data_IF_721404106928
#
_entry.id   IF_721404106928
#
_cell.length_a   1.000
_cell.length_b   1.000
_cell.length_c   1.000
_cell.angle_alpha   90.00
_cell.angle_beta   90.00
_cell.angle_gamma   90.00
#
_symmetry.space_group_name_H-M   'P 1'
#
loop_
_entity.id
_entity.type
_entity.pdbx_description
1 polymer ?
#
# COMPACT_ATOMS: atom_id res chain seq x y z
N UNK A 1 13.79 13.51 26.77
CA UNK A 1 14.55 12.67 27.28
C UNK A 1 15.00 12.19 25.63
N UNK A 2 15.87 12.54 25.58
CA UNK A 2 16.77 12.32 23.85
C UNK A 2 16.83 10.73 24.02
N UNK A 3 15.78 10.14 23.30
CA UNK A 3 16.10 9.43 22.42
C UNK A 3 16.95 9.33 21.84
N UNK A 4 18.63 8.31 22.33
CA UNK A 4 19.93 8.00 21.74
C UNK A 4 19.45 6.74 21.08
N UNK A 5 19.30 6.84 19.85
CA UNK A 5 19.30 5.26 18.99
C UNK A 5 20.53 4.73 18.97
N UNK A 6 20.76 3.71 19.50
CA UNK A 6 22.29 3.30 19.49
C UNK A 6 22.36 1.68 18.30
N UNK A 7 23.54 1.30 17.29
CA UNK A 7 23.69 0.89 16.26
C UNK A 7 23.02 -0.67 16.48
N UNK A 8 22.68 -0.88 17.83
CA UNK A 8 22.01 -2.10 18.00
C UNK A 8 20.55 -2.13 18.02
N UNK A 9 19.77 -0.50 18.51
CA UNK A 9 18.33 -0.54 18.53
C UNK A 9 17.90 -0.19 17.22
N UNK A 10 18.87 0.02 15.86
CA UNK A 10 18.57 0.16 14.56
C UNK A 10 18.83 -0.69 14.17
N UNK A 11 19.78 -1.90 14.18
CA UNK A 11 19.85 -3.42 14.08
C UNK A 11 18.24 -4.18 14.48
N UNK A 12 17.75 -4.06 15.36
CA UNK A 12 16.88 -4.13 15.73
C UNK A 12 15.32 -3.96 15.42
N UNK A 13 15.63 -2.41 15.00
CA UNK A 13 14.12 -1.63 14.21
C UNK A 13 13.79 -2.72 12.93
N UNK A 14 15.57 -2.34 12.18
CA UNK A 14 15.53 -3.17 10.76
C UNK A 14 15.20 -4.21 10.91
N UNK A 15 15.12 -5.52 11.83
CA UNK A 15 14.84 -6.89 11.81
C UNK A 15 13.45 -6.84 11.73
N UNK A 16 12.84 -6.01 13.23
CA UNK A 16 11.22 -5.90 12.59
C UNK A 16 10.76 -5.61 11.63
N UNK A 17 11.51 -4.38 11.37
CA UNK A 17 10.75 -3.52 9.37
C UNK A 17 10.98 -4.81 8.60
N UNK A 18 12.37 -5.47 7.98
CA UNK A 18 11.95 -6.36 7.13
C UNK A 18 11.12 -8.16 7.33
N UNK A 19 10.81 -8.15 8.62
CA UNK A 19 10.15 -9.30 8.93
C UNK A 19 8.55 -8.80 8.78
N UNK A 20 7.87 -7.69 9.27
CA UNK A 20 6.68 -6.76 9.16
C UNK A 20 6.43 -6.72 7.45
N UNK A 21 7.34 -6.27 6.98
CA UNK A 21 6.93 -5.92 5.74
C UNK A 21 7.02 -7.08 4.81
N UNK A 22 7.32 -8.17 5.07
CA UNK A 22 7.04 -9.37 4.60
C UNK A 22 7.07 -9.66 2.71
N UNK A 23 7.98 -9.16 2.63
CA UNK A 23 8.26 -8.44 1.02
C UNK A 23 8.55 -9.54 0.29
N UNK A 24 7.75 -10.30 -0.29
CA UNK A 24 7.68 -11.44 -1.08
C UNK A 24 7.44 -11.53 -2.97
N UNK A 25 7.00 -10.50 -3.10
CA UNK A 25 7.59 -9.28 -4.22
C UNK A 25 8.00 -8.67 -4.67
N UNK A 26 9.22 -8.34 -4.84
CA UNK A 26 9.82 -7.48 -5.67
C UNK A 26 9.59 -6.40 -6.49
N UNK A 27 8.97 -6.79 -7.35
CA UNK A 27 9.07 -5.92 -8.55
C UNK A 27 7.86 -6.72 -9.56
N UNK A 28 6.64 -6.19 -9.52
CA UNK A 28 5.20 -6.39 -10.19
C UNK A 28 5.84 -6.28 -11.77
N UNK A 29 6.47 -5.79 -12.81
CA UNK A 29 6.65 -5.92 -13.98
C UNK A 29 7.91 -7.70 -14.09
N UNK A 30 8.37 -7.83 -13.07
CA UNK A 30 8.77 -9.21 -12.92
C UNK A 30 8.48 -10.41 -12.35
N UNK A 31 6.93 -10.26 -12.09
CA UNK A 31 6.00 -11.13 -11.89
C UNK A 31 5.23 -12.33 -12.70
N UNK A 32 4.73 -12.82 -12.59
CA UNK A 32 3.72 -14.24 -13.23
C UNK A 32 2.85 -13.02 -13.36
N UNK A 33 1.29 -12.83 -14.19
CA UNK A 33 0.74 -12.45 -14.43
C UNK A 33 -0.19 -12.85 -13.45
N UNK A 34 -1.58 -12.47 -12.88
CA UNK A 34 -2.29 -12.01 -11.32
C UNK A 34 -3.55 -12.47 -12.14
N UNK A 35 -4.55 -12.90 -10.69
CA UNK A 35 -6.22 -13.21 -10.61
C UNK A 35 -6.33 -11.42 -10.62
N UNK A 36 -6.17 -11.21 -9.18
CA UNK A 36 -6.29 -9.96 -8.68
C UNK A 36 -5.32 -9.79 -7.86
N UNK A 37 -4.76 -7.97 -7.97
CA UNK A 37 -4.08 -7.18 -7.32
C UNK A 37 -5.28 -6.52 -6.07
N UNK A 38 -4.42 -6.25 -4.85
CA UNK A 38 -5.45 -5.49 -4.18
C UNK A 38 -4.35 -4.43 -3.35
N UNK A 39 -5.03 -3.48 -3.58
CA UNK A 39 -4.51 -2.47 -3.05
C UNK A 39 -5.44 -1.40 -1.55
N UNK A 40 -4.90 -1.78 0.10
CA UNK A 40 -5.04 -1.50 1.03
C UNK A 40 -4.57 -0.61 0.94
N UNK A 41 -5.85 0.88 1.66
CA UNK A 41 -5.32 2.20 1.66
C UNK A 41 -4.24 2.46 3.06
N UNK A 42 -3.49 3.36 2.42
CA UNK A 42 -2.63 3.95 3.60
C UNK A 42 -1.91 4.98 3.27
N UNK A 43 -0.78 5.58 4.27
CA UNK A 43 -0.43 7.03 4.20
C UNK A 43 0.60 6.96 3.35
N UNK A 44 1.33 5.90 2.90
CA UNK A 44 2.45 5.24 1.84
C UNK A 44 1.90 4.96 0.76
N UNK A 45 1.79 6.06 0.32
CA UNK A 45 1.74 6.44 -1.28
C UNK A 45 2.12 5.47 -1.75
N UNK A 46 3.50 5.26 -2.11
CA UNK A 46 4.23 4.71 -3.38
C UNK A 46 4.05 3.46 -3.46
N UNK A 47 3.71 2.78 -2.53
CA UNK A 47 2.90 1.52 -2.98
C UNK A 47 1.85 1.23 -3.48
N UNK A 48 0.39 1.79 -3.64
CA UNK A 48 -0.18 2.20 -4.68
C UNK A 48 0.34 3.08 -5.93
N UNK A 49 0.71 3.78 -5.97
CA UNK A 49 2.10 3.88 -7.39
C UNK A 49 2.04 3.03 -7.69
N UNK A 50 3.06 2.51 -7.24
CA UNK A 50 3.66 1.32 -8.41
C UNK A 50 2.71 0.09 -8.51
N UNK A 51 1.59 -0.29 -8.49
CA UNK A 51 0.54 -1.00 -8.67
C UNK A 51 0.21 -0.21 -9.71
N UNK A 52 -0.47 1.05 -9.54
CA UNK A 52 -1.01 1.84 -11.10
C UNK A 52 -0.07 1.74 -12.21
N UNK A 53 0.74 2.24 -11.64
CA UNK A 53 1.83 1.99 -13.03
C UNK A 53 2.33 0.80 -13.78
N UNK A 54 2.25 -0.28 -12.77
CA UNK A 54 2.75 -1.41 -13.45
C UNK A 54 1.50 -2.29 -14.26
N UNK A 55 0.22 -1.88 -13.95
CA UNK A 55 -0.86 -2.05 -14.65
C UNK A 55 -0.84 -1.12 -16.26
N UNK A 56 -0.67 0.54 -15.83
CA UNK A 56 -0.52 0.72 -16.81
C UNK A 56 0.68 0.09 -17.99
N UNK A 57 1.95 0.08 -17.59
CA UNK A 57 3.10 -0.57 -18.37
C UNK A 57 2.97 -1.51 -18.66
N UNK A 58 1.99 -2.41 -18.24
CA UNK A 58 2.00 -4.13 -18.88
C UNK A 58 0.47 -5.14 -18.58
N UNK A 59 -0.42 -4.87 -19.88
CA UNK A 59 -1.23 -5.50 -20.06
C UNK A 59 -1.53 -6.70 -19.84
N UNK A 60 -2.81 -6.96 -19.45
CA UNK A 60 -2.53 -8.16 -18.61
C UNK A 60 -2.17 -8.87 -17.33
N UNK A 61 -1.36 -7.72 -16.48
CA UNK A 61 -1.01 -7.98 -15.21
C UNK A 61 -1.49 -8.73 -14.16
N UNK A 62 -2.74 -8.15 -14.19
CA UNK A 62 -3.90 -8.59 -13.58
C UNK A 62 -5.30 -8.33 -13.99
N UNK A 63 -5.96 -9.36 -14.17
CA UNK A 63 -7.42 -9.21 -13.82
C UNK A 63 -8.42 -8.42 -13.41
N UNK A 64 -7.90 -8.10 -12.48
CA UNK A 64 -8.68 -7.36 -10.84
C UNK A 64 -7.59 -5.98 -10.49
N UNK A 65 -8.02 -5.30 -10.20
CA UNK A 65 -7.40 -4.27 -9.24
C UNK A 65 -8.49 -4.11 -8.31
N UNK A 66 -8.19 -4.22 -6.71
CA UNK A 66 -9.13 -3.76 -5.67
C UNK A 66 -8.72 -2.86 -5.20
N UNK A 67 -9.46 -1.42 -4.89
CA UNK A 67 -9.14 -0.27 -3.83
C UNK A 67 -9.36 -0.65 -2.57
N UNK A 68 -9.14 -0.53 -1.68
CA UNK A 68 -9.79 -1.06 -0.62
C UNK A 68 -9.51 -0.62 1.04
N UNK A 69 -10.34 0.12 1.70
CA UNK A 69 -9.93 0.86 2.57
C UNK A 69 -11.37 1.32 2.70
N UNK A 70 -12.16 1.75 3.90
CA UNK A 70 -13.56 2.17 4.17
C UNK A 70 -12.81 3.73 4.93
N UNK A 71 -13.43 4.18 6.05
CA UNK A 71 -13.09 5.20 6.92
C UNK A 71 -13.00 4.38 8.05
N UNK A 72 -11.43 5.13 8.51
CA UNK A 72 -11.05 4.33 10.15
C UNK A 72 -9.97 5.36 10.59
N UNK A 73 -9.32 5.11 11.62
CA UNK A 73 -8.55 5.71 12.82
C UNK A 73 -7.59 6.52 11.76
N UNK A 74 -7.00 6.12 10.59
CA UNK A 74 -6.04 6.20 9.72
C UNK A 74 -6.02 7.03 8.58
N UNK A 75 -7.55 7.22 8.23
CA UNK A 75 -8.25 7.75 7.17
C UNK A 75 -7.45 9.35 7.14
N UNK A 76 -7.47 9.89 8.37
CA UNK A 76 -6.74 11.27 8.42
C UNK A 76 -4.86 11.28 8.25
N UNK A 77 -5.00 10.32 8.29
CA UNK A 77 -3.19 10.46 8.15
C UNK A 77 -3.42 10.29 6.43
N UNK A 78 -3.99 9.56 5.95
CA UNK A 78 -4.24 9.66 3.95
C UNK A 78 -4.32 11.00 3.78
N UNK A 79 -5.39 11.48 4.54
CA UNK A 79 -5.61 12.83 3.84
C UNK A 79 -4.10 13.59 4.16
N UNK A 80 -3.76 13.67 5.06
CA UNK A 80 -2.67 14.38 5.26
C UNK A 80 -1.43 14.09 4.16
N UNK A 81 -1.31 13.01 3.95
CA UNK A 81 -0.26 12.46 3.07
C UNK A 81 -0.53 13.02 2.10
N UNK A 82 -1.74 13.34 1.05
CA UNK A 82 -2.31 13.23 -0.58
C UNK A 82 -1.96 15.09 -0.01
N UNK A 83 -2.57 16.25 0.83
CA UNK A 83 -2.22 17.34 0.82
C UNK A 83 -0.90 17.51 1.02
N UNK A 84 0.29 16.78 1.64
CA UNK A 84 1.83 17.51 1.55
C UNK A 84 2.12 16.59 -0.02
N UNK A 85 1.53 15.65 -0.52
CA UNK A 85 2.27 14.90 -1.60
C UNK A 85 2.67 15.95 -2.44
N UNK A 86 3.76 16.08 -3.43
CA UNK A 86 3.95 17.34 -4.58
C UNK A 86 3.70 17.02 -5.76
N UNK A 87 3.12 15.48 -6.06
CA UNK A 87 2.13 15.24 -7.21
C UNK A 87 0.43 15.56 -6.38
N UNK A 88 -0.16 14.99 -5.60
CA UNK A 88 -1.25 15.16 -5.00
C UNK A 88 -1.82 15.77 -4.45
N UNK A 89 -1.24 17.01 -4.07
CA UNK A 89 -1.91 18.01 -3.25
C UNK A 89 -2.91 18.75 -3.64
N UNK A 90 -2.74 18.95 -4.99
CA UNK A 90 -3.69 19.40 -5.90
C UNK A 90 -5.53 19.08 -5.86
N UNK A 91 -5.53 17.81 -5.09
CA UNK A 91 -6.82 17.04 -4.93
C UNK A 91 -6.63 16.93 -3.97
N UNK A 92 -5.86 17.77 -2.34
CA UNK A 92 -5.81 17.12 -0.97
C UNK A 92 -7.53 17.79 -0.66
N UNK A 93 -8.16 19.10 -0.72
CA UNK A 93 -9.39 19.14 -0.20
C UNK A 93 -10.40 18.21 -0.83
N UNK A 94 -10.45 18.06 -2.08
CA UNK A 94 -11.69 17.04 -2.56
C UNK A 94 -11.25 15.69 -1.95
N UNK A 95 -10.12 14.79 -1.55
CA UNK A 95 -10.58 13.53 -0.92
C UNK A 95 -10.72 13.70 0.48
N UNK A 96 -11.24 15.07 1.09
CA UNK A 96 -11.32 14.96 2.48
C UNK A 96 -13.17 14.41 2.54
N UNK A 97 -13.03 13.49 3.75
CA UNK A 97 -14.19 12.80 4.06
C UNK A 97 -14.60 11.84 3.22
N UNK A 98 -13.98 11.19 2.30
CA UNK A 98 -14.12 9.97 1.63
C UNK A 98 -13.26 8.98 2.06
N UNK A 99 -14.05 7.67 1.76
CA UNK A 99 -13.33 6.37 2.16
C UNK A 99 -12.23 6.41 1.82
N UNK A 100 -10.75 5.57 2.54
CA UNK A 100 -9.52 5.66 2.22
C UNK A 100 -9.56 4.58 0.22
N UNK A 101 -10.34 3.94 -0.13
CA UNK A 101 -10.33 3.24 -1.02
C UNK A 101 -10.54 4.30 -2.09
N UNK A 102 -11.99 5.01 -2.06
CA UNK A 102 -12.34 6.47 -3.09
C UNK A 102 -10.95 7.52 -3.09
N UNK A 103 -10.12 8.03 -1.81
CA UNK A 103 -9.08 9.09 -2.27
C UNK A 103 -8.04 8.09 -2.80
N UNK A 104 -8.00 6.67 -3.23
CA UNK A 104 -7.01 5.92 -3.62
C UNK A 104 -7.12 6.27 -5.88
N UNK A 105 -8.91 6.17 -5.70
CA UNK A 105 -9.60 6.30 -7.01
C UNK A 105 -9.68 7.23 -7.36
N UNK A 106 -9.77 8.74 -6.62
CA UNK A 106 -9.09 9.89 -6.86
C UNK A 106 -8.19 10.16 -7.19
N UNK A 107 -7.10 9.53 -7.13
CA UNK A 107 -5.56 9.48 -7.30
C UNK A 107 -5.16 8.77 -8.46
N UNK A 108 -6.33 7.87 -8.80
CA UNK A 108 -5.86 6.67 -9.67
C UNK A 108 -6.43 7.79 -11.11
N UNK A 109 -7.72 8.61 -10.81
CA UNK A 109 -8.36 9.12 -11.97
C UNK A 109 -7.85 10.29 -12.17
N UNK A 110 -7.19 11.04 -11.31
CA UNK A 110 -6.35 12.43 -11.88
C UNK A 110 -5.29 12.22 -12.53
N UNK A 111 -4.29 11.44 -12.26
CA UNK A 111 -2.97 10.84 -11.94
C UNK A 111 -2.58 9.86 -12.90
N UNK A 112 -3.29 8.85 -13.23
CA UNK A 112 -2.98 7.70 -13.76
C UNK A 112 -4.04 7.24 -15.34
N UNK A 113 -3.70 6.65 -16.20
CA UNK A 113 -4.33 6.62 -16.87
C UNK A 113 -5.27 5.38 -16.46
N UNK A 114 -6.58 5.52 -15.82
CA UNK A 114 -7.18 4.56 -15.49
C UNK A 114 -7.74 3.66 -17.01
N UNK A 115 -8.39 4.69 -18.15
CA UNK A 115 -8.64 3.84 -19.16
C UNK A 115 -7.38 2.82 -20.04
N UNK A 116 -6.56 3.52 -20.09
CA UNK A 116 -5.27 1.98 -19.69
C UNK A 116 -5.51 1.03 -19.63
N UNK A 117 -5.38 1.39 -18.30
CA UNK A 117 -5.61 0.23 -17.54
C UNK A 117 -7.02 -1.14 -17.72
N UNK A 118 -8.08 -0.09 -17.69
CA UNK A 118 -9.38 -0.66 -17.92
C UNK A 118 -8.68 -1.52 -19.72
N UNK A 119 -8.09 -0.86 -20.43
CA UNK A 119 -8.32 -1.29 -21.86
C UNK A 119 -7.17 -2.75 -21.83
N UNK A 120 -6.18 -2.54 -20.71
CA UNK A 120 -5.28 -3.47 -20.76
C UNK A 120 -5.96 -5.02 -20.15
N UNK A 121 -6.78 -5.04 -19.74
CA UNK A 121 -7.94 -5.98 -19.16
C UNK A 121 -8.50 -6.08 -18.00
N UNK A 122 -7.87 -5.19 -17.44
CA UNK A 122 -7.87 -5.36 -15.86
C UNK A 122 -9.98 -4.40 -15.27
N UNK A 123 -10.30 -4.50 -15.01
CA UNK A 123 -11.24 -4.47 -14.18
C UNK A 123 -11.10 -3.50 -12.75
N UNK A 124 -11.32 -2.17 -12.06
CA UNK A 124 -11.44 -1.74 -11.46
C UNK A 124 -12.27 -1.55 -10.55
N UNK A 125 -11.86 -2.54 -9.29
CA UNK A 125 -12.98 -2.57 -8.05
C UNK A 125 -12.60 -1.29 -6.98
N UNK A 126 -13.84 -0.88 -6.01
CA UNK A 126 -13.60 -0.28 -5.19
C UNK A 126 -14.53 -0.76 -3.72
N UNK A 127 -13.57 -1.71 -2.91
CA UNK A 127 -14.01 -1.63 -1.30
C UNK A 127 -14.27 -0.27 -0.30
N UNK A 128 -15.02 0.33 0.01
CA UNK A 128 -15.09 1.36 0.57
C UNK A 128 -15.56 1.38 1.66
N UNK A 129 -16.19 0.47 2.43
CA UNK A 129 -17.47 -0.02 3.79
C UNK A 129 -16.24 -0.40 5.27
N UNK A 130 -15.13 -0.95 4.82
CA UNK A 130 -14.62 -1.63 5.78
C UNK A 130 -13.97 -0.29 6.90
N UNK A 131 -14.17 -0.75 8.20
CA UNK A 131 -13.46 0.22 9.26
C UNK A 131 -12.34 0.05 9.86
N UNK A 132 -11.87 -0.50 9.67
CA UNK A 132 -10.49 -1.31 9.89
C UNK A 132 -9.76 -2.72 9.18
N UNK A 133 -8.32 -2.43 9.42
CA UNK A 133 -7.78 -3.34 8.29
C UNK A 133 -8.16 -4.87 8.43
N UNK A 134 -8.81 -5.40 9.59
CA UNK A 134 -8.97 -6.65 9.70
C UNK A 134 -10.54 -7.19 8.94
N UNK A 135 -11.43 -5.84 8.45
CA UNK A 135 -12.69 -6.02 7.82
C UNK A 135 -11.88 -5.85 6.35
N UNK A 136 -10.75 -5.21 5.74
CA UNK A 136 -10.38 -5.23 4.74
C UNK A 136 -10.38 -6.30 3.71
N UNK A 137 -9.91 -7.34 4.17
CA UNK A 137 -9.60 -8.62 3.51
C UNK A 137 -11.31 -9.66 2.91
N UNK A 138 -12.14 -9.52 4.36
CA UNK A 138 -13.15 -10.31 4.18
C UNK A 138 -13.85 -9.21 3.00
N UNK A 139 -14.49 -7.86 2.94
CA UNK A 139 -14.90 -6.94 2.18
C UNK A 139 -13.97 -7.16 0.72
N UNK A 140 -12.91 -6.93 0.64
CA UNK A 140 -12.38 -7.11 -0.79
C UNK A 140 -12.90 -8.70 -1.01
N UNK A 141 -13.03 -9.52 -0.62
CA UNK A 141 -13.27 -10.90 -1.19
C UNK A 141 -14.65 -10.72 -1.38
N UNK A 142 -15.96 -10.15 -1.24
CA UNK A 142 -17.00 -9.74 -1.09
C UNK A 142 -17.17 -8.94 -2.38
N UNK A 143 -16.33 -7.79 -2.89
CA UNK A 143 -16.69 -7.28 -3.82
C UNK A 143 -16.12 -7.74 -5.30
N UNK A 144 -15.13 -8.98 -4.78
CA UNK A 144 -14.30 -9.27 -6.08
C UNK A 144 -15.74 -10.59 -6.49
N UNK A 145 -16.20 -11.41 -5.47
CA UNK A 145 -17.03 -12.51 -5.67
C UNK A 145 -18.18 -11.67 -6.37
N UNK A 146 -18.61 -10.56 -5.99
CA UNK A 146 -19.89 -9.91 -6.61
C UNK A 146 -19.76 -9.16 -7.85
N UNK A 147 -18.29 -9.23 -8.66
CA UNK A 147 -17.76 -9.04 -9.61
C UNK A 147 -17.14 -10.45 -10.59
N UNK A 148 -17.60 -11.17 -9.84
CA UNK A 148 -17.34 -12.94 -10.83
C UNK A 148 -16.01 -13.30 -10.16
N UNK A 149 -15.30 -12.88 -9.99
CA UNK A 149 -13.99 -13.50 -9.43
C UNK A 149 -14.31 -14.31 -7.85
N UNK A 150 -14.98 -15.17 -7.67
CA UNK A 150 -15.05 -16.30 -6.36
C UNK A 150 -14.24 -17.01 -6.01
N UNK A 151 -13.61 -17.44 -7.18
CA UNK A 151 -12.38 -18.48 -6.98
C UNK A 151 -11.00 -18.09 -7.88
N UNK A 152 -10.30 -17.30 -7.31
CA UNK A 152 -9.07 -16.59 -7.45
C UNK A 152 -7.92 -17.22 -7.30
N UNK A 153 -7.20 -17.93 -8.27
CA UNK A 153 -5.64 -18.71 -7.71
C UNK A 153 -4.87 -17.60 -7.53
N UNK A 154 -4.99 -16.40 -8.03
CA UNK A 154 -3.94 -16.01 -6.91
C UNK A 154 -4.26 -14.21 -6.96
N UNK A 155 -3.73 -13.94 -5.45
CA UNK A 155 -3.75 -12.68 -5.17
C UNK A 155 -1.98 -12.18 -4.64
N UNK A 156 -2.58 -10.67 -5.31
CA UNK A 156 -1.22 -9.55 -4.78
C UNK A 156 -1.41 -8.97 -3.92
N UNK A 157 -1.22 -8.45 -2.88
CA UNK A 157 -1.62 -7.53 -1.97
C UNK A 157 -0.74 -6.50 -1.51
N UNK A 158 -1.05 -5.09 -1.40
CA UNK A 158 -0.23 -3.64 -1.56
C UNK A 158 -0.73 -3.54 -0.46
N UNK A 159 -0.06 -2.89 1.10
CA UNK A 159 -0.07 -2.27 1.70
C UNK A 159 1.15 -1.72 2.66
N UNK A 160 0.95 -0.84 3.34
CA UNK A 160 1.48 -0.30 4.38
C UNK A 160 3.09 -1.29 4.88
N UNK A 161 4.34 -1.28 4.98
CA UNK A 161 5.09 -2.37 5.04
C UNK A 161 5.03 -2.57 6.69
N UNK A 162 4.08 -1.87 7.48
CA UNK A 162 3.77 -2.06 9.02
C UNK A 162 2.93 -3.27 9.40
N UNK A 163 1.81 -2.94 7.94
CA UNK A 163 0.93 -3.89 8.28
C UNK A 163 0.55 -4.83 7.26
N UNK A 164 1.77 -5.18 6.33
CA UNK A 164 1.95 -6.18 5.40
C UNK A 164 1.64 -7.40 5.76
N UNK A 165 2.64 -7.71 6.80
CA UNK A 165 2.43 -8.90 7.33
C UNK A 165 1.01 -9.55 7.78
N UNK A 166 0.36 -8.66 8.49
CA UNK A 166 -0.89 -8.80 9.31
C UNK A 166 -2.04 -9.13 8.46
N UNK A 167 -1.72 -8.30 7.36
CA UNK A 167 -2.57 -8.18 5.75
C UNK A 167 -2.73 -9.48 4.80
N UNK A 168 -1.74 -9.96 4.70
CA UNK A 168 -1.61 -11.05 3.93
C UNK A 168 -2.41 -12.40 4.66
N UNK A 169 -1.83 -12.43 6.35
CA UNK A 169 -2.38 -13.56 6.81
C UNK A 169 -3.93 -13.20 6.99
N UNK A 170 -4.57 -12.00 6.87
CA UNK A 170 -5.72 -11.65 6.85
C UNK A 170 -6.16 -12.22 5.53
N UNK A 171 -6.04 -12.26 4.63
CA UNK A 171 -5.99 -12.35 2.91
C UNK A 171 -6.08 -14.46 2.94
N UNK A 172 -5.24 -14.43 3.61
CA UNK A 172 -5.09 -16.04 3.61
C UNK A 172 -6.15 -16.83 4.65
N UNK A 173 -6.68 -16.01 5.68
CA UNK A 173 -7.49 -16.64 6.51
C UNK A 173 -8.83 -16.66 5.78
N UNK A 174 -9.37 -15.05 5.24
CA UNK A 174 -10.48 -15.55 4.54
C UNK A 174 -10.76 -16.00 3.14
N UNK A 175 -9.63 -16.61 2.68
CA UNK A 175 -9.87 -17.75 1.58
C UNK A 175 -9.33 -19.00 2.18
N UNK A 176 -9.32 -19.29 3.62
CA UNK A 176 -9.32 -20.88 3.78
C UNK A 176 -10.30 -21.92 3.36
N UNK A 177 -11.00 -21.40 3.23
CA UNK A 177 -12.48 -22.42 3.15
C UNK A 177 -12.61 -22.56 1.65
N UNK A 178 -11.87 -22.16 0.90
CA UNK A 178 -11.85 -22.64 -0.63
C UNK A 178 -11.39 -24.06 -0.87
N UNK A 179 -11.62 -24.84 -1.33
CA UNK A 179 -11.06 -26.20 -1.78
C UNK A 179 -9.84 -26.24 -2.32
N UNK A 180 -9.65 -25.51 -3.60
CA UNK A 180 -8.20 -24.95 -4.03
C UNK A 180 -7.64 -23.91 -3.13
N UNK A 181 -6.56 -23.99 -2.55
CA UNK A 181 -5.67 -23.10 -1.98
C UNK A 181 -5.43 -21.49 -3.03
N UNK A 182 -5.69 -20.19 -2.45
CA UNK A 182 -5.65 -19.32 -3.09
C UNK A 182 -3.97 -19.03 -2.63
N UNK A 183 -3.09 -18.56 -3.98
CA UNK A 183 -1.68 -17.75 -3.65
C UNK A 183 -2.05 -16.47 -3.29
N UNK A 184 -1.59 -16.34 -2.19
CA UNK A 184 -1.68 -15.01 -1.33
C UNK A 184 -0.22 -14.58 -1.05
N UNK A 185 0.46 -13.16 -2.26
CA UNK A 185 1.58 -13.00 -2.07
C UNK A 185 1.82 -11.24 -1.82
N UNK A 186 2.52 -10.94 -0.79
CA UNK A 186 2.48 -9.86 -0.12
C UNK A 186 3.69 -8.82 -0.98
N UNK A 187 3.32 -7.62 -1.38
CA UNK A 187 3.73 -6.65 -2.42
C UNK A 187 3.98 -4.88 -1.26
N UNK A 188 4.99 -5.12 -0.23
CA UNK A 188 4.30 -3.43 0.37
C UNK A 188 5.83 -2.42 -0.54
N UNK A 189 5.76 -2.92 -1.63
CA UNK A 189 6.81 -2.28 -2.50
C UNK A 189 8.33 -1.65 -2.17
N UNK A 190 8.36 -1.54 -0.73
CA UNK A 190 9.63 -1.11 0.12
C UNK A 190 9.86 -1.71 1.39
N UNK A 191 10.95 -2.08 1.85
CA UNK A 191 11.12 -2.19 3.10
C UNK A 191 11.70 -0.97 3.66
N UNK A 192 11.05 -0.39 5.15
CA UNK A 192 11.39 0.58 5.76
C UNK A 192 12.99 0.01 6.11
N UNK A 193 14.28 0.88 5.99
CA UNK A 193 15.23 1.12 7.35
C UNK A 193 15.96 2.28 7.40
N UNK A 194 16.22 1.96 8.91
CA UNK A 194 16.46 2.92 9.84
C UNK A 194 18.29 3.24 9.51
N UNK A 195 18.78 4.12 9.51
CA UNK A 195 19.95 4.62 9.45
C UNK A 195 20.28 5.83 10.61
N UNK A 196 21.51 5.51 11.34
CA UNK A 196 21.98 6.67 12.13
C UNK A 196 23.20 7.87 11.17
N UNK A 197 22.46 8.82 11.25
CA UNK A 197 23.29 9.92 10.70
C UNK A 197 24.73 9.70 10.89
N UNK A 198 25.67 10.13 9.75
CA UNK A 198 26.91 10.12 9.91
C UNK A 198 27.76 11.19 10.24
N UNK A 199 27.69 11.01 11.31
CA UNK A 199 28.46 12.27 12.39
C UNK A 199 27.79 13.63 12.25
N UNK A 200 26.35 14.04 12.99
CA UNK A 200 26.57 15.52 13.10
C UNK A 200 25.46 15.70 14.06
N UNK A 201 25.77 16.64 15.28
CA UNK A 201 24.78 15.97 16.82
C UNK A 201 23.86 16.43 16.63
N UNK A 202 22.62 15.47 17.48
CA UNK A 202 21.54 15.49 17.57
C UNK A 202 20.53 16.97 17.53
N UNK A 203 20.53 17.37 16.27
CA UNK A 203 19.58 18.34 16.15
C UNK A 203 18.23 17.74 16.67
N UNK A 204 17.01 17.93 17.72
CA UNK A 204 15.99 16.94 18.17
C UNK A 204 15.26 16.55 16.96
N UNK A 205 15.18 15.04 16.60
CA UNK A 205 14.73 14.17 15.33
C UNK A 205 13.35 14.57 16.06
N UNK A 206 12.75 14.93 15.19
CA UNK A 206 10.94 15.50 15.47
C UNK A 206 9.93 14.58 14.53
N UNK A 207 9.50 13.70 15.22
CA UNK A 207 7.90 12.56 14.59
C UNK A 207 7.59 12.89 13.16
N UNK A 208 7.77 14.52 12.63
CA UNK A 208 7.76 14.91 11.83
C UNK A 208 8.20 14.87 10.46
N UNK A 209 9.54 14.51 10.79
CA UNK A 209 10.56 14.09 9.65
C UNK A 209 10.14 13.00 9.17
N UNK A 210 10.01 11.71 10.05
CA UNK A 210 10.01 9.57 9.93
C UNK A 210 8.47 10.64 8.79
N UNK A 211 7.12 11.27 9.38
CA UNK A 211 5.70 11.32 8.23
C UNK A 211 6.13 11.69 7.02
N UNK A 212 7.19 12.50 6.72
CA UNK A 212 7.26 12.87 5.23
C UNK A 212 8.22 12.12 4.53
N UNK A 213 8.98 11.24 5.20
CA UNK A 213 9.73 9.85 4.40
C UNK A 213 8.67 8.99 4.05
N UNK A 214 7.69 8.83 4.86
CA UNK A 214 6.29 7.78 4.30
C UNK A 214 5.29 8.30 3.09
N UNK A 215 5.14 9.33 3.20
CA UNK A 215 4.35 9.72 1.94
C UNK A 215 4.83 9.41 0.62
N UNK A 216 6.22 9.84 0.84
CA UNK A 216 7.09 10.19 -1.18
C UNK A 216 7.96 8.79 -1.47
N UNK A 217 8.13 7.96 -0.45
CA UNK A 217 9.32 6.88 -0.93
C UNK A 217 10.69 7.47 -1.62
N UNK A 218 10.98 8.95 -1.12
CA UNK A 218 12.02 9.58 -1.33
C UNK A 218 13.02 9.38 0.19
N UNK A 219 14.09 8.84 -0.16
CA UNK A 219 15.08 8.70 1.31
C UNK A 219 16.44 9.82 0.29
N UNK A 220 16.24 10.84 0.64
CA UNK A 220 17.63 12.27 0.68
C UNK A 220 17.73 12.60 1.47
N UNK A 221 18.15 12.30 2.79
CA UNK A 221 19.50 12.92 3.63
C UNK A 221 19.87 13.71 2.98
N UNK A 222 19.71 14.97 2.59
CA UNK A 222 20.38 16.42 1.91
C UNK A 222 21.09 15.99 0.58
N UNK A 223 20.91 17.17 -0.19
CA UNK A 223 21.46 17.87 -1.12
C UNK A 223 22.45 19.01 -0.52
N UNK A 224 23.24 18.84 -1.12
CA UNK A 224 24.99 19.72 -1.28
C UNK A 224 25.88 19.28 -0.02
#
# INVERSE_FOLDING_TARGET
MDDVWTPESVADINTLSEYLSDCRLRDLNLSPPVDCMIVCASEALYGAETVFQALQDRAGVAKCLVLCGGIGHSTHLLYEAVSHHPRYSRVGDAVRGLPEARVLEVILDGFFERSLIISNGCQILVEDQSTNCGQNAAYSRQVLETAGFHTPSSLVVNQDPTMMLRTRASFEKVYEDLAVPVSVVSYPAFVPKLRLPASTPPAAWNLSSWRRSRAYGLWNGSSS
#
